data_IF_713937804434
#
_entry.id   IF_713937804434
#
_cell.length_a   1.000
_cell.length_b   1.000
_cell.length_c   1.000
_cell.angle_alpha   90.00
_cell.angle_beta   90.00
_cell.angle_gamma   90.00
#
_symmetry.space_group_name_H-M   'P 1'
#
loop_
_entity.id
_entity.type
_entity.pdbx_description
1 polymer ?
#
# COMPACT_ATOMS: atom_id res chain seq x y z
N UNK A 1 -1.89 11.04 14.16
CA UNK A 1 -1.59 9.91 13.61
C UNK A 1 -0.14 10.75 13.35
N UNK A 2 0.80 9.86 13.18
CA UNK A 2 2.27 10.50 12.39
C UNK A 2 2.30 9.39 11.48
N UNK A 3 3.27 10.20 10.23
CA UNK A 3 3.46 8.64 9.13
C UNK A 3 5.17 8.95 8.75
N UNK A 4 6.10 8.28 8.69
CA UNK A 4 6.91 7.85 8.14
C UNK A 4 7.14 7.44 6.84
N UNK A 5 7.65 8.09 5.65
CA UNK A 5 7.66 6.78 4.21
C UNK A 5 9.21 6.45 4.61
N UNK A 6 9.36 5.22 3.60
CA UNK A 6 10.77 5.03 3.11
C UNK A 6 10.42 5.03 1.80
N UNK A 7 11.50 5.51 1.00
CA UNK A 7 12.01 4.55 -0.34
C UNK A 7 12.89 3.36 -0.68
N UNK A 8 12.05 2.53 -0.67
CA UNK A 8 12.39 1.06 -1.34
C UNK A 8 13.06 0.78 -2.65
N UNK A 9 13.25 -0.43 -2.39
CA UNK A 9 13.48 -1.28 -4.08
C UNK A 9 14.16 -0.22 -5.11
N UNK A 10 14.19 -1.15 -6.04
CA UNK A 10 14.85 -0.86 -7.58
C UNK A 10 13.57 0.23 -7.98
N UNK A 11 12.76 0.30 -7.58
CA UNK A 11 11.43 0.36 -8.30
C UNK A 11 11.10 1.71 -7.39
N UNK A 12 11.92 2.41 -6.36
CA UNK A 12 11.64 3.64 -5.84
C UNK A 12 10.30 3.36 -5.26
N UNK A 13 9.08 2.55 -4.29
CA UNK A 13 8.35 2.38 -3.66
C UNK A 13 8.41 3.12 -2.33
N UNK A 14 7.19 3.55 -2.26
CA UNK A 14 6.75 4.83 -0.72
C UNK A 14 6.07 3.11 0.05
N UNK A 15 7.25 2.64 1.10
CA UNK A 15 6.62 2.16 2.51
C UNK A 15 6.26 3.03 3.22
N UNK A 16 5.07 2.87 3.83
CA UNK A 16 4.42 4.08 4.87
C UNK A 16 4.76 3.21 6.23
N UNK A 17 5.05 3.79 7.02
CA UNK A 17 4.73 3.18 8.68
C UNK A 17 3.78 4.48 8.96
N UNK A 18 2.94 4.29 9.15
CA UNK A 18 1.57 5.23 10.54
C UNK A 18 1.68 4.40 11.63
N UNK A 19 1.26 5.95 12.66
CA UNK A 19 1.26 5.31 13.91
C UNK A 19 0.69 6.24 15.16
N UNK A 20 0.24 5.88 16.62
CA UNK A 20 -0.54 6.98 16.98
C UNK A 20 0.79 7.59 17.97
N UNK A 21 0.97 8.57 18.32
CA UNK A 21 2.03 9.05 19.38
C UNK A 21 1.82 8.74 20.78
N UNK A 22 0.75 8.31 21.23
CA UNK A 22 0.29 8.35 22.20
C UNK A 22 0.40 6.73 22.79
N UNK A 23 0.12 5.76 22.25
CA UNK A 23 0.01 4.33 22.24
C UNK A 23 0.82 3.32 21.98
N UNK A 24 1.56 4.12 20.77
CA UNK A 24 3.12 3.70 20.09
C UNK A 24 2.46 2.22 19.12
N UNK A 25 1.11 1.72 18.57
CA UNK A 25 0.22 1.21 17.91
C UNK A 25 0.35 1.83 16.20
N UNK A 26 1.06 0.84 15.77
CA UNK A 26 1.86 1.22 14.81
C UNK A 26 1.28 -0.08 13.11
N UNK A 27 0.92 0.75 12.13
CA UNK A 27 0.93 -0.57 10.58
C UNK A 27 2.54 0.06 10.08
N UNK A 28 2.84 -0.83 9.22
CA UNK A 28 3.29 -1.33 7.93
C UNK A 28 2.32 -0.90 6.97
N UNK A 29 2.62 -0.65 5.88
CA UNK A 29 1.63 -0.44 4.70
C UNK A 29 2.84 0.02 3.27
N UNK A 30 2.79 -1.59 2.41
CA UNK A 30 3.45 -1.93 0.95
C UNK A 30 5.04 -2.01 1.71
N UNK A 31 4.92 -3.01 2.43
CA UNK A 31 6.95 -3.04 2.79
C UNK A 31 7.58 -3.37 1.52
N UNK A 32 7.66 -2.39 0.92
CA UNK A 32 8.89 -2.53 -0.68
C UNK A 32 10.22 -2.99 -0.21
N UNK A 33 11.09 -3.48 1.16
CA UNK A 33 12.25 -3.81 1.92
C UNK A 33 12.31 -4.93 1.56
N UNK A 34 13.84 -4.55 0.59
CA UNK A 34 14.42 -6.16 -0.25
C UNK A 34 15.63 -6.74 0.45
N UNK A 35 16.70 -5.59 0.40
CA UNK A 35 17.88 -5.76 0.91
C UNK A 35 18.18 -4.82 2.45
N UNK A 36 19.22 -6.11 3.01
CA UNK A 36 19.51 -5.87 4.28
C UNK A 36 19.23 -4.61 5.17
N UNK A 37 19.78 -3.60 4.13
CA UNK A 37 20.08 -2.35 4.34
C UNK A 37 18.82 -1.95 4.98
N UNK A 38 17.70 -2.20 3.94
CA UNK A 38 16.34 -1.06 4.13
C UNK A 38 15.87 -1.88 5.05
N UNK A 39 15.74 -3.52 5.29
CA UNK A 39 14.70 -4.23 6.31
C UNK A 39 15.32 -3.76 8.05
N UNK A 40 16.76 -3.50 7.57
CA UNK A 40 18.10 -3.04 8.96
C UNK A 40 16.70 -1.21 9.04
N UNK A 41 16.90 -0.17 8.27
CA UNK A 41 16.36 0.92 8.50
C UNK A 41 14.92 0.67 8.54
N UNK A 42 14.42 -0.14 8.43
CA UNK A 42 12.26 0.04 8.70
C UNK A 42 12.75 -0.71 9.92
N UNK A 43 13.65 -1.43 10.43
CA UNK A 43 13.04 -2.22 11.60
C UNK A 43 13.75 -1.25 12.74
N UNK A 44 15.15 -0.90 12.74
CA UNK A 44 15.58 0.33 13.48
C UNK A 44 14.96 1.58 13.59
N UNK A 45 13.91 2.65 13.02
CA UNK A 45 13.07 3.33 12.89
C UNK A 45 12.02 2.83 13.87
N UNK A 46 11.72 1.45 13.83
CA UNK A 46 10.19 0.88 14.22
C UNK A 46 10.43 1.11 15.74
N UNK A 47 11.87 0.26 15.99
CA UNK A 47 12.75 0.10 17.46
C UNK A 47 12.57 1.28 18.32
N UNK A 48 13.62 2.21 17.25
CA UNK A 48 14.19 3.64 17.78
C UNK A 48 12.73 4.23 18.40
N UNK A 49 11.13 4.01 17.77
CA UNK A 49 10.46 5.04 18.26
C UNK A 49 9.36 4.00 18.93
N UNK A 50 10.06 2.69 19.43
CA UNK A 50 9.15 2.12 20.46
C UNK A 50 7.61 1.72 19.76
N UNK A 51 7.80 1.40 18.66
CA UNK A 51 6.26 1.13 18.03
C UNK A 51 6.23 0.01 18.53
N UNK A 52 4.66 -0.48 18.25
CA UNK A 52 4.05 -1.63 18.02
C UNK A 52 2.97 -1.88 17.20
N UNK A 53 3.83 -2.70 16.49
CA UNK A 53 3.35 -3.12 14.81
C UNK A 53 2.11 -3.84 14.78
N UNK A 54 1.04 -3.52 14.89
CA UNK A 54 -0.38 -4.06 14.66
C UNK A 54 -1.15 -4.72 13.88
N UNK A 55 -0.56 -4.11 12.46
CA UNK A 55 -1.16 -4.35 11.12
C UNK A 55 0.21 -4.14 10.20
N UNK A 56 0.08 -5.08 9.09
CA UNK A 56 0.47 -5.10 8.06
C UNK A 56 -0.10 -5.32 6.61
N UNK A 57 -0.22 -4.44 5.75
CA UNK A 57 -1.73 -3.89 5.02
C UNK A 57 -0.84 -3.71 3.66
N UNK A 58 -1.10 -4.73 2.94
CA UNK A 58 -0.82 -4.03 1.20
C UNK A 58 -1.77 -3.40 0.54
N UNK A 59 -2.18 -2.40 -0.43
CA UNK A 59 -2.36 -2.00 -1.25
C UNK A 59 -3.04 -2.64 -2.22
N UNK A 60 -1.78 -4.00 -2.62
CA UNK A 60 -1.78 -4.79 -3.86
C UNK A 60 -0.44 -5.44 -3.50
N UNK A 61 -0.51 -6.85 -4.25
CA UNK A 61 0.64 -7.69 -4.21
C UNK A 61 1.35 -7.47 -5.35
N UNK A 62 1.81 -6.75 -6.14
CA UNK A 62 3.07 -6.59 -6.74
C UNK A 62 4.35 -6.64 -6.08
N UNK A 63 5.27 -7.47 -6.68
CA UNK A 63 6.65 -7.52 -5.74
C UNK A 63 7.43 -6.59 -5.46
N UNK A 64 7.36 -5.37 -5.62
CA UNK A 64 7.85 -4.09 -5.05
C UNK A 64 6.99 -4.05 -4.04
N UNK A 65 5.51 -3.79 -4.17
CA UNK A 65 4.99 -3.37 -2.40
C UNK A 65 4.72 -4.62 -1.76
N UNK A 66 5.46 -5.66 -1.82
CA UNK A 66 5.30 -6.84 -1.11
C UNK A 66 6.88 -7.66 -0.43
N UNK A 67 7.76 -7.37 -0.88
CA UNK A 67 9.03 -7.72 -0.88
C UNK A 67 9.36 -8.23 0.00
N UNK A 68 8.95 -7.20 1.30
CA UNK A 68 9.27 -7.49 2.64
C UNK A 68 7.94 -8.16 3.56
N UNK A 69 6.65 -8.60 2.54
CA UNK A 69 5.96 -9.12 3.89
C UNK A 69 6.63 -10.23 4.52
N UNK A 70 6.91 -11.38 4.11
CA UNK A 70 7.84 -12.53 4.26
C UNK A 70 8.52 -12.30 5.74
N UNK A 71 9.49 -11.00 5.80
CA UNK A 71 10.38 -10.74 6.50
C UNK A 71 9.58 -10.39 7.91
N UNK A 72 8.71 -9.06 7.22
CA UNK A 72 7.84 -8.39 8.26
C UNK A 72 6.94 -9.44 8.93
N UNK A 73 5.68 -10.51 8.51
CA UNK A 73 5.46 -11.48 8.92
C UNK A 73 5.85 -12.39 9.79
N UNK A 74 7.30 -12.65 9.94
CA UNK A 74 8.05 -13.50 10.48
C UNK A 74 9.09 -12.58 12.06
N UNK A 75 9.27 -11.41 11.42
CA UNK A 75 9.93 -10.45 12.36
C UNK A 75 8.90 -9.76 13.80
N UNK A 76 7.48 -9.83 13.41
CA UNK A 76 6.77 -9.23 14.22
C UNK A 76 5.32 -10.11 14.94
N UNK A 77 5.34 -11.37 13.88
CA UNK A 77 4.30 -12.59 13.99
C UNK A 77 3.09 -12.17 13.95
N UNK A 78 2.98 -10.98 12.71
CA UNK A 78 1.64 -10.97 11.79
C UNK A 78 1.76 -11.30 10.66
N UNK A 79 0.22 -11.21 10.18
CA UNK A 79 0.01 -11.59 8.69
C UNK A 79 -0.04 -10.74 7.86
N UNK A 80 0.05 -10.64 6.95
CA UNK A 80 -0.47 -9.50 5.52
C UNK A 80 -2.22 -9.70 5.58
N UNK A 81 -2.56 -8.27 5.67
CA UNK A 81 -3.60 -8.09 5.50
C UNK A 81 -4.32 -7.45 3.44
N UNK A 82 -4.46 -8.12 2.53
CA UNK A 82 -5.08 -7.84 1.50
C UNK A 82 -6.16 -7.75 1.00
N UNK A 83 -6.41 -7.39 -0.14
CA UNK A 83 -7.58 -8.10 -1.37
C UNK A 83 -7.26 -9.64 -1.22
N UNK A 84 -8.48 -10.14 -1.34
CA UNK A 84 -8.32 -11.62 -1.95
C UNK A 84 -7.97 -11.96 -3.09
N UNK A 85 -8.70 -11.33 -4.31
CA UNK A 85 -8.73 -10.99 -5.32
C UNK A 85 -6.82 -10.89 -5.96
N UNK A 86 -6.04 -10.85 -4.96
CA UNK A 86 -4.84 -10.32 -5.23
C UNK A 86 -4.07 -12.16 -4.93
N UNK A 87 -4.63 -12.62 -4.70
CA UNK A 87 -4.12 -13.90 -4.36
C UNK A 87 -3.27 -14.65 -5.27
N UNK A 88 -3.72 -14.93 -6.43
CA UNK A 88 -2.69 -14.86 -7.48
C UNK A 88 -1.60 -14.10 -7.59
N UNK A 89 -1.30 -13.03 -7.17
CA UNK A 89 -0.35 -12.35 -7.21
C UNK A 89 0.83 -12.93 -5.91
N UNK A 90 0.64 -13.20 -4.91
CA UNK A 90 0.83 -13.05 -3.61
C UNK A 90 1.29 -14.37 -3.11
N UNK A 91 0.97 -15.32 -4.23
CA UNK A 91 1.28 -17.02 -4.23
C UNK A 91 2.44 -16.61 -5.40
N UNK A 92 2.90 -15.81 -5.95
CA UNK A 92 3.72 -15.63 -7.19
C UNK A 92 4.63 -14.91 -6.90
N UNK A 93 4.95 -14.35 -5.79
CA UNK A 93 6.01 -13.12 -5.75
C UNK A 93 7.19 -13.93 -6.27
N UNK A 94 7.96 -15.04 -6.03
CA UNK A 94 9.00 -15.12 -6.86
C UNK A 94 9.24 -15.43 -8.05
N UNK A 95 8.01 -15.40 -8.66
CA UNK A 95 7.91 -16.10 -10.33
C UNK A 95 7.76 -14.22 -10.72
N UNK A 96 7.29 -13.10 -9.95
CA UNK A 96 7.37 -11.75 -10.51
C UNK A 96 8.22 -11.34 -10.57
N UNK A 97 9.29 -11.42 -9.36
CA UNK A 97 10.72 -11.25 -9.25
C UNK A 97 11.75 -11.29 -10.04
N UNK A 98 11.31 -12.91 -10.44
CA UNK A 98 12.17 -13.59 -11.89
C UNK A 98 12.20 -12.82 -12.90
N UNK A 99 10.38 -12.44 -13.50
CA UNK A 99 9.81 -11.26 -14.58
C UNK A 99 10.30 -10.17 -14.94
N UNK A 100 10.75 -9.16 -13.71
CA UNK A 100 11.29 -8.21 -13.59
C UNK A 100 12.69 -8.11 -13.38
N UNK A 101 13.61 -9.24 -13.23
CA UNK A 101 14.82 -8.62 -12.88
C UNK A 101 14.76 -8.09 -11.27
N UNK A 102 14.03 -8.67 -10.67
CA UNK A 102 14.25 -8.08 -8.84
C UNK A 102 14.86 -9.04 -8.55
N UNK A 103 16.28 -8.42 -7.22
CA UNK A 103 16.63 -9.57 -6.58
C UNK A 103 15.60 -9.54 -5.38
N UNK A 104 15.14 -10.80 -5.25
CA UNK A 104 14.25 -11.37 -4.04
C UNK A 104 14.56 -12.92 -3.29
N UNK A 105 14.88 -12.86 -2.34
CA UNK A 105 15.63 -14.37 -1.28
C UNK A 105 14.03 -14.21 -0.40
N UNK A 106 12.77 -14.06 -0.64
CA UNK A 106 11.75 -14.47 0.09
C UNK A 106 10.97 -14.88 -0.24
N UNK A 107 10.01 -15.37 0.16
CA UNK A 107 8.69 -16.45 -0.22
C UNK A 107 7.54 -15.92 -0.75
N UNK A 108 7.36 -16.88 -1.56
CA UNK A 108 5.80 -16.73 -1.58
C UNK A 108 4.31 -16.56 -0.55
N UNK A 109 3.81 -16.03 -0.39
CA UNK A 109 2.78 -16.01 0.71
C UNK A 109 1.06 -16.15 0.53
N UNK A 110 0.71 -16.83 1.30
CA UNK A 110 -1.05 -16.58 1.53
C UNK A 110 -1.74 -15.39 2.37
N UNK A 111 -2.26 -14.75 1.87
CA UNK A 111 -3.38 -14.04 2.08
C UNK A 111 -4.49 -14.33 3.15
N UNK A 112 -3.46 -14.13 4.43
CA UNK A 112 -4.40 -15.07 5.90
C UNK A 112 -5.51 -13.92 6.12
N UNK A 113 -5.16 -12.65 5.91
CA UNK A 113 -5.99 -11.88 6.27
C UNK A 113 -7.06 -10.65 5.32
N UNK A 114 -8.40 -11.29 4.62
CA UNK A 114 -8.83 -10.79 3.57
C UNK A 114 -9.04 -9.54 4.26
N UNK A 115 -9.02 -9.06 3.64
CA UNK A 115 -9.57 -7.32 3.19
C UNK A 115 -10.76 -7.45 2.24
N UNK A 116 -12.32 -6.39 2.65
CA UNK A 116 -13.35 -6.19 1.72
C UNK A 116 -13.59 -4.59 1.46
N UNK A 117 -14.08 -4.27 0.25
CA UNK A 117 -14.26 -3.24 0.12
C UNK A 117 -15.32 -2.29 1.36
N UNK A 118 -15.28 -1.62 1.52
CA UNK A 118 -15.63 -0.82 2.84
C UNK A 118 -15.75 -0.80 3.93
N UNK A 119 -14.86 -2.48 4.01
CA UNK A 119 -14.51 -2.82 5.65
C UNK A 119 -13.91 -1.46 6.52
N UNK A 120 -14.10 -1.09 8.13
CA UNK A 120 -13.64 -0.50 9.29
C UNK A 120 -12.36 -0.81 9.43
N UNK A 121 -11.62 -0.83 9.57
CA UNK A 121 -10.09 -1.16 10.97
C UNK A 121 -10.06 0.14 12.07
N UNK A 122 -9.21 -0.21 12.85
CA UNK A 122 -8.40 0.40 13.92
C UNK A 122 -7.36 0.06 13.16
N UNK A 123 -6.62 1.09 12.84
CA UNK A 123 -4.99 1.45 12.42
C UNK A 123 -4.54 2.59 13.44
N UNK A 124 -3.94 2.42 13.93
CA UNK A 124 -3.22 3.46 14.80
C UNK A 124 -4.28 4.03 15.53
N UNK A 125 -4.63 3.72 16.22
CA UNK A 125 -5.89 4.02 16.84
C UNK A 125 -6.97 5.16 15.95
N UNK A 126 -7.17 4.86 14.93
CA UNK A 126 -7.94 5.75 13.76
C UNK A 126 -8.29 4.93 13.19
N UNK A 127 -9.52 5.57 12.43
CA UNK A 127 -10.67 4.69 11.74
C UNK A 127 -10.20 4.62 10.14
N UNK A 128 -9.85 3.43 9.71
CA UNK A 128 -9.01 3.38 8.38
C UNK A 128 -10.52 2.35 8.24
N UNK A 129 -10.70 3.23 6.34
CA UNK A 129 -11.93 2.51 5.47
C UNK A 129 -11.06 2.08 4.26
N UNK A 130 -11.05 0.66 4.05
CA UNK A 130 -10.46 -0.22 2.73
C UNK A 130 -11.58 0.72 1.78
N UNK A 131 -11.16 0.61 0.54
CA UNK A 131 -11.42 1.26 -0.67
C UNK A 131 -11.15 0.24 -1.88
N UNK A 132 -11.79 -0.76 -2.11
CA UNK A 132 -11.19 -1.61 -3.03
C UNK A 132 -11.46 -0.58 -4.36
N UNK A 133 -10.41 -0.87 -5.07
CA UNK A 133 -9.77 0.24 -6.47
C UNK A 133 -9.68 -0.88 -7.55
N UNK A 134 -10.46 -1.89 -8.19
CA UNK A 134 -9.68 -2.45 -9.16
C UNK A 134 -9.25 -1.84 -10.37
N UNK A 135 -8.28 -2.64 -11.08
CA UNK A 135 -7.77 -2.04 -12.39
C UNK A 135 -6.09 -1.74 -12.75
N UNK A 136 -5.74 -1.35 -11.62
CA UNK A 136 -3.81 -1.59 -11.70
C UNK A 136 -3.67 -3.27 -11.23
N UNK A 137 -4.46 -3.71 -10.16
CA UNK A 137 -4.38 -5.19 -10.25
C UNK A 137 -6.04 -5.78 -9.60
N UNK A 138 -6.44 -6.64 -9.56
CA UNK A 138 -7.76 -7.03 -9.33
C UNK A 138 -8.25 -7.19 -7.95
N UNK A 139 -7.63 -6.83 -7.04
CA UNK A 139 -7.16 -7.08 -5.75
C UNK A 139 -7.07 -5.39 -5.22
N UNK A 140 -6.33 -4.29 -6.04
CA UNK A 140 -6.05 -3.17 -5.64
C UNK A 140 -6.96 -2.60 -4.71
N UNK A 141 -6.26 -1.86 -2.99
CA UNK A 141 -7.58 -1.46 -2.51
C UNK A 141 -6.37 -0.11 -2.12
N UNK A 142 -7.31 0.98 -1.60
CA UNK A 142 -6.46 2.12 -0.73
C UNK A 142 -7.52 1.77 0.57
N UNK A 143 -6.17 2.79 1.26
CA UNK A 143 -6.33 2.92 2.68
C UNK A 143 -6.78 4.21 3.24
N UNK A 144 -7.87 4.72 3.78
CA UNK A 144 -8.73 6.25 4.03
C UNK A 144 -8.62 6.30 5.29
N UNK A 145 -8.29 7.32 5.55
CA UNK A 145 -8.18 7.24 7.40
C UNK A 145 -9.39 8.99 7.29
N UNK A 146 -10.58 8.86 7.02
CA UNK A 146 -11.30 10.11 7.36
C UNK A 146 -11.22 11.21 8.24
N UNK A 147 -10.64 10.89 9.66
CA UNK A 147 -10.22 12.21 10.52
C UNK A 147 -8.82 12.77 10.37
N UNK A 148 -8.75 12.17 9.16
CA UNK A 148 -7.00 12.61 8.82
C UNK A 148 -6.81 13.29 7.66
N UNK A 149 -7.48 13.51 6.89
CA UNK A 149 -8.07 13.48 5.24
C UNK A 149 -6.86 13.36 4.67
N UNK A 150 -6.69 11.68 4.63
CA UNK A 150 -5.77 11.42 4.32
C UNK A 150 -5.86 9.93 3.44
N UNK A 151 -5.15 9.33 2.17
CA UNK A 151 -5.82 8.26 1.82
C UNK A 151 -4.45 7.69 1.41
N UNK A 152 -3.82 6.59 1.30
CA UNK A 152 -2.62 5.34 0.61
C UNK A 152 -3.48 5.36 -0.40
N UNK A 153 -2.95 5.01 -1.89
CA UNK A 153 -3.49 5.29 -2.62
C UNK A 153 -2.75 3.85 -3.47
N UNK A 154 -1.86 3.47 -2.97
CA UNK A 154 -1.34 2.50 -3.75
C UNK A 154 -0.76 2.47 -5.12
N UNK A 155 -0.73 2.21 -5.91
CA UNK A 155 -0.66 2.11 -7.54
C UNK A 155 -2.33 2.62 -8.42
N UNK A 156 -2.93 3.02 -8.09
CA UNK A 156 -4.18 3.74 -8.46
C UNK A 156 -4.16 5.41 -8.61
N UNK A 157 -3.79 5.71 -7.82
CA UNK A 157 -3.77 7.33 -8.51
C UNK A 157 -1.98 8.09 -7.83
N UNK A 158 -1.52 8.67 -8.89
CA UNK A 158 -0.31 9.32 -8.28
C UNK A 158 -0.35 11.07 -9.02
N UNK A 159 0.71 11.73 -8.24
CA UNK A 159 0.71 13.16 -8.81
C UNK A 159 0.85 13.38 -10.57
N UNK A 160 -0.41 13.87 -11.17
CA UNK A 160 -0.61 13.82 -12.47
C UNK A 160 -0.76 12.24 -13.49
N UNK A 161 -0.78 11.28 -13.05
CA UNK A 161 -0.76 10.07 -13.29
C UNK A 161 -1.73 9.12 -12.66
N UNK A 162 -1.79 7.88 -13.33
CA UNK A 162 -2.65 6.97 -12.51
C UNK A 162 -1.72 5.88 -12.64
N UNK A 163 -1.82 4.55 -12.67
CA UNK A 163 -0.86 3.32 -12.23
C UNK A 163 -1.87 2.16 -13.54
N UNK A 164 -0.20 1.97 -13.95
CA UNK A 164 -0.32 1.19 -15.19
C UNK A 164 -1.45 -0.31 -15.22
N UNK A 165 -2.26 -0.45 -16.55
CA UNK A 165 -3.07 -1.22 -16.43
C UNK A 165 -2.64 -2.43 -17.48
N UNK A 166 -1.36 -3.04 -17.83
CA UNK A 166 -0.94 -3.33 -18.85
C UNK A 166 -0.45 -4.52 -18.70
N UNK A 167 -0.56 -4.87 -17.33
CA UNK A 167 0.07 -6.11 -16.40
C UNK A 167 -1.66 -7.53 -16.32
N UNK A 168 -0.82 -8.56 -16.28
CA UNK A 168 -2.31 -9.89 -16.31
C UNK A 168 -3.24 -9.46 -15.02
N UNK A 169 -4.27 -8.86 -14.91
CA UNK A 169 -5.07 -8.73 -13.73
C UNK A 169 -5.51 -6.95 -14.03
N UNK A 170 -4.89 -6.51 -14.93
CA UNK A 170 -4.88 -5.05 -15.63
C UNK A 170 -6.02 -4.53 -16.14
N UNK A 171 -6.59 -3.31 -15.63
CA UNK A 171 -7.50 -2.97 -17.22
C UNK A 171 -8.06 -1.27 -16.92
N UNK A 172 -7.41 -0.80 -18.01
CA UNK A 172 -7.78 0.79 -17.60
C UNK A 172 -9.23 1.04 -17.52
N UNK A 173 -9.98 0.89 -18.19
CA UNK A 173 -11.44 1.40 -17.92
C UNK A 173 -11.94 1.08 -16.26
N UNK A 174 -11.74 -0.04 -15.92
CA UNK A 174 -12.09 -0.42 -14.80
C UNK A 174 -11.16 0.65 -13.72
N UNK A 175 -10.10 0.65 -13.88
CA UNK A 175 -8.88 1.66 -13.09
C UNK A 175 -9.83 2.74 -13.34
N UNK A 176 -9.89 3.97 -14.17
CA UNK A 176 -10.63 5.14 -14.18
C UNK A 176 -11.89 4.57 -13.59
N UNK A 177 -12.93 4.12 -13.67
CA UNK A 177 -14.44 3.99 -13.22
C UNK A 177 -14.04 4.00 -11.74
N UNK A 178 -13.06 2.98 -10.89
CA UNK A 178 -12.07 2.76 -9.62
C UNK A 178 -12.13 4.31 -9.31
N UNK A 179 -11.24 5.07 -9.96
CA UNK A 179 -10.66 6.35 -9.36
C UNK A 179 -12.07 7.49 -9.68
N UNK A 180 -12.36 7.81 -10.18
CA UNK A 180 -13.85 8.62 -10.33
C UNK A 180 -15.10 7.89 -9.06
N UNK A 181 -15.07 6.66 -8.74
CA UNK A 181 -16.18 6.77 -8.24
C UNK A 181 -15.66 6.31 -6.82
N UNK A 182 -14.66 5.93 -6.49
CA UNK A 182 -13.89 5.98 -5.03
C UNK A 182 -13.29 7.40 -4.38
N UNK A 183 -11.90 7.15 -5.23
CA UNK A 183 -10.83 8.30 -4.68
C UNK A 183 -11.79 9.83 -5.16
N UNK A 184 -12.17 10.22 -6.26
CA UNK A 184 -12.36 11.64 -6.05
C UNK A 184 -13.72 12.03 -6.15
N UNK A 185 -14.59 10.85 -5.09
CA UNK A 185 -15.36 11.34 -4.01
C UNK A 185 -15.29 11.65 -3.34
N UNK A 186 -14.15 11.50 -2.67
CA UNK A 186 -13.36 11.92 -1.45
C UNK A 186 -13.34 13.65 -1.11
N UNK A 187 -12.99 14.48 -0.02
CA UNK A 187 -13.19 15.42 0.17
C UNK A 187 -12.04 15.88 -0.35
N UNK A 188 -11.84 17.07 -1.12
CA UNK A 188 -11.11 17.92 -1.84
C UNK A 188 -9.88 18.25 -1.08
N UNK A 189 -9.31 18.12 -0.07
CA UNK A 189 -8.34 18.32 0.74
C UNK A 189 -7.82 17.04 1.26
N UNK A 190 -7.93 16.15 1.03
CA UNK A 190 -7.47 14.47 1.31
C UNK A 190 -5.97 14.48 0.23
N UNK A 191 -5.29 14.81 1.15
CA UNK A 191 -3.81 13.93 0.91
C UNK A 191 -3.72 12.74 0.27
N UNK A 192 -3.46 12.62 -0.79
CA UNK A 192 -3.11 11.54 -1.91
C UNK A 192 -1.51 10.82 -1.07
N UNK A 193 -1.23 9.57 -0.81
CA UNK A 193 -0.07 9.19 -0.41
C UNK A 193 0.12 8.19 -1.48
N UNK A 194 0.67 7.87 -2.67
CA UNK A 194 0.61 6.79 -3.31
C UNK A 194 2.23 6.09 -3.14
N UNK A 195 2.01 4.89 -4.07
CA UNK A 195 2.82 3.61 -4.05
C UNK A 195 4.28 4.21 -4.11
N UNK A 196 3.95 5.37 -5.38
CA UNK A 196 5.49 5.73 -6.21
C UNK A 196 5.74 7.44 -5.84
N UNK A 197 6.41 8.26 -6.18
CA UNK A 197 6.52 9.36 -6.22
C UNK A 197 6.32 10.48 -4.95
N UNK A 198 5.74 11.49 -5.28
CA UNK A 198 5.74 12.64 -4.60
C UNK A 198 3.85 12.44 -3.95
N UNK A 199 3.53 12.99 -2.60
CA UNK A 199 2.20 13.34 -2.86
C UNK A 199 1.36 14.29 -3.33
N UNK A 200 -0.02 14.29 -3.61
CA UNK A 200 -0.76 14.60 -3.85
C UNK A 200 -1.82 15.21 -3.35
N UNK A 201 -2.88 15.87 -4.23
CA UNK A 201 -4.18 16.12 -3.05
C UNK A 201 -5.75 15.52 -4.33
N UNK A 202 -6.80 15.09 -3.76
CA UNK A 202 -7.85 15.15 -4.08
C UNK A 202 -8.45 15.77 -5.48
N UNK A 203 -8.38 17.09 -4.55
CA UNK A 203 -8.70 18.13 -5.14
C UNK A 203 -7.21 18.54 -6.46
N UNK A 204 -6.59 18.51 -6.43
CA UNK A 204 -5.77 18.38 -7.18
C UNK A 204 -5.55 17.77 -8.31
N UNK A 205 -5.79 16.37 -8.05
CA UNK A 205 -5.80 15.41 -9.22
C UNK A 205 -7.37 15.67 -9.90
N UNK A 206 -8.19 15.89 -9.51
CA UNK A 206 -9.78 16.58 -9.91
C UNK A 206 -9.60 17.08 -11.70
N UNK A 207 -8.29 18.19 -10.82
CA UNK A 207 -8.71 19.59 -11.51
C UNK A 207 -7.52 19.88 -12.94
N UNK A 208 -6.16 18.78 -12.39
CA UNK A 208 -5.16 19.31 -12.98
C UNK A 208 -4.61 17.25 -13.74
N UNK A 209 -4.97 16.35 -13.38
CA UNK A 209 -4.66 15.19 -13.69
C UNK A 209 -5.37 14.52 -15.60
N UNK A 210 -4.38 14.89 -16.36
CA UNK A 210 -5.14 14.43 -17.85
C UNK A 210 -5.32 13.00 -18.30
N UNK A 211 -5.49 12.08 -17.06
CA UNK A 211 -6.16 10.51 -17.29
C UNK A 211 -7.21 10.62 -16.51
N UNK A 212 -7.72 11.87 -16.23
CA UNK A 212 -8.99 11.91 -15.42
C UNK A 212 -10.20 13.01 -15.60
#
# INVERSE_FOLDING_TARGET
MKIQAFIFNPFAENTYVVWDETSRHAAIIDPGCNSEREKSLLTDFIRNNNLEIKHLLNTHMHIDHSAGNAFIEDRFDIAASCHPADAYLAGHLTQQAQMFGFPYSGKDIDIKNPLSDGQTLNVADSECRVLHIPGHTKGHSAFYFPNHDLVFSGDALFHLSIGRTDFPGGDYSTLIESIENKLLTLPRQTIVLPGHGEKTSIGFEQTSNSYL
#
